data_IF_376039726464
#
_entry.id   IF_376039726464
#
_cell.length_a   1.000
_cell.length_b   1.000
_cell.length_c   1.000
_cell.angle_alpha   90.00
_cell.angle_beta   90.00
_cell.angle_gamma   90.00
#
_symmetry.space_group_name_H-M   'P 1'
#
loop_
_entity.id
_entity.type
_entity.pdbx_description
1 polymer ?
#
# COMPACT_ATOMS: atom_id res chain seq x y z
N UNK A 1 2.69 -0.01 4.20
CA UNK A 1 3.57 0.21 4.95
C UNK A 1 4.73 -0.66 4.64
N UNK A 2 4.87 -2.25 4.64
CA UNK A 2 6.42 -2.73 4.51
C UNK A 2 6.74 -3.01 2.76
N UNK A 3 6.16 -2.60 2.19
CA UNK A 3 6.72 -3.07 0.26
C UNK A 3 7.19 -1.23 0.40
N UNK A 4 6.70 0.05 1.01
CA UNK A 4 7.12 1.14 0.22
C UNK A 4 8.56 1.37 1.50
N UNK A 5 8.72 1.03 2.31
CA UNK A 5 9.79 0.75 3.03
C UNK A 5 10.82 -0.28 2.81
N UNK A 6 10.20 -1.18 2.34
CA UNK A 6 11.31 -2.26 1.42
C UNK A 6 11.80 -1.14 0.08
N UNK A 7 11.03 -0.48 -0.83
CA UNK A 7 11.47 0.24 -1.61
C UNK A 7 12.57 1.71 -1.67
N UNK A 8 12.15 2.00 -0.29
CA UNK A 8 13.17 2.88 0.13
C UNK A 8 14.98 2.32 0.98
N UNK A 9 14.58 1.12 1.25
CA UNK A 9 15.64 0.33 1.60
C UNK A 9 16.24 0.02 0.41
N UNK A 10 16.05 -0.57 -0.56
CA UNK A 10 16.37 -0.72 -2.16
C UNK A 10 17.00 0.37 -2.91
N UNK A 11 17.08 1.92 -2.06
CA UNK A 11 17.06 2.92 -3.26
C UNK A 11 16.61 3.73 -4.02
N UNK A 12 14.92 2.77 -4.63
CA UNK A 12 14.33 3.11 -5.57
C UNK A 12 13.29 4.02 -4.90
N UNK A 13 12.75 4.24 -4.23
CA UNK A 13 12.09 5.60 -3.78
C UNK A 13 12.96 6.54 -2.53
N UNK A 14 12.63 7.71 -2.63
CA UNK A 14 12.89 8.65 -0.98
C UNK A 14 11.96 8.35 0.32
N UNK A 15 12.67 8.58 1.56
CA UNK A 15 12.08 8.66 2.52
C UNK A 15 10.49 9.06 2.82
N UNK A 16 10.52 10.53 1.77
CA UNK A 16 9.32 11.05 1.76
C UNK A 16 8.10 10.65 1.26
N UNK A 17 8.71 9.80 0.02
CA UNK A 17 7.64 9.01 -0.63
C UNK A 17 6.84 7.48 0.18
N UNK A 18 7.51 7.29 1.12
CA UNK A 18 6.71 6.09 2.02
C UNK A 18 5.20 6.41 2.40
N UNK A 19 5.35 7.37 3.03
CA UNK A 19 3.94 8.35 3.43
C UNK A 19 2.94 8.81 2.60
N UNK A 20 3.13 8.86 1.65
CA UNK A 20 3.06 9.64 0.31
C UNK A 20 1.68 8.22 -0.44
N UNK A 21 2.69 6.98 -0.58
CA UNK A 21 2.53 5.90 -0.96
C UNK A 21 1.12 5.34 0.23
N UNK A 22 1.85 5.46 0.85
CA UNK A 22 0.25 5.03 2.35
C UNK A 22 -0.85 5.74 2.50
N UNK A 23 -0.54 7.23 2.18
CA UNK A 23 -1.89 7.82 2.60
C UNK A 23 -2.47 7.82 0.89
N UNK A 24 -2.16 7.47 -0.02
CA UNK A 24 -2.92 7.44 -1.56
C UNK A 24 -3.81 6.04 -1.19
N UNK A 25 -2.52 4.91 -1.00
CA UNK A 25 -3.65 3.99 -0.67
C UNK A 25 -4.60 4.01 0.18
N UNK A 26 -5.07 4.84 1.29
CA UNK A 26 -5.76 4.90 2.42
C UNK A 26 -6.80 5.40 1.77
N UNK A 27 -6.59 6.49 0.94
CA UNK A 27 -7.86 7.31 0.37
C UNK A 27 -8.32 6.56 -0.54
N UNK A 28 -7.98 5.62 -1.48
CA UNK A 28 -8.24 4.86 -2.19
C UNK A 28 -9.04 3.42 -1.72
N UNK A 29 -8.62 2.97 -0.55
CA UNK A 29 -8.92 1.90 0.15
C UNK A 29 -10.65 2.15 0.53
N UNK A 30 -11.59 0.69 0.71
CA UNK A 30 -13.04 0.85 0.40
C UNK A 30 -12.79 -0.05 1.85
N UNK A 31 -13.61 0.87 2.93
CA UNK A 31 -13.52 0.17 4.41
C UNK A 31 -14.78 -0.60 4.33
N UNK A 32 -14.75 -1.80 4.64
CA UNK A 32 -15.94 -2.94 4.71
C UNK A 32 -16.24 -3.02 6.63
N UNK A 33 -17.24 -2.59 7.02
CA UNK A 33 -17.49 -2.22 8.23
C UNK A 33 -17.57 -3.76 9.44
N UNK A 34 -17.91 -4.55 8.76
CA UNK A 34 -17.84 -6.41 9.49
C UNK A 34 -17.25 -7.28 8.30
N UNK A 35 -15.31 -7.40 8.40
CA UNK A 35 -14.82 -7.77 7.24
C UNK A 35 -14.95 -9.04 7.51
N UNK A 36 -15.14 -10.22 6.97
CA UNK A 36 -14.23 -11.87 7.08
C UNK A 36 -13.21 -12.10 6.95
N UNK A 37 -12.78 -12.96 7.23
CA UNK A 37 -10.92 -13.26 7.02
C UNK A 37 -10.50 -12.95 5.36
N UNK A 38 -11.44 -13.29 4.68
CA UNK A 38 -11.61 -13.11 3.11
C UNK A 38 -11.24 -11.49 3.00
N UNK A 39 -11.95 -11.02 3.22
CA UNK A 39 -11.79 -9.37 3.07
C UNK A 39 -10.85 -9.16 3.65
N UNK A 40 -10.33 -9.25 4.29
CA UNK A 40 -8.87 -8.99 4.95
C UNK A 40 -8.07 -9.47 4.01
N UNK A 41 -8.19 -10.51 3.71
CA UNK A 41 -6.88 -11.26 2.66
C UNK A 41 -7.10 -10.20 1.63
N UNK A 42 -8.21 -10.47 0.95
CA UNK A 42 -8.25 -9.38 -0.56
C UNK A 42 -7.89 -8.17 -0.14
N UNK A 43 -8.44 -6.97 0.97
CA UNK A 43 -7.72 -5.86 1.21
C UNK A 43 -6.05 -5.63 1.48
N UNK A 44 -5.38 -6.72 2.10
CA UNK A 44 -3.82 -6.98 1.77
C UNK A 44 -3.59 -6.83 0.35
N UNK A 45 -3.71 -7.88 -0.03
CA UNK A 45 -3.25 -8.09 -1.70
C UNK A 45 -3.84 -7.03 -2.52
N UNK A 46 -4.80 -6.37 -2.59
CA UNK A 46 -5.29 -5.03 -3.14
C UNK A 46 -4.45 -3.69 -2.96
N UNK A 47 -4.15 -3.73 -1.63
CA UNK A 47 -3.40 -3.20 -1.22
C UNK A 47 -1.47 -3.11 -1.39
N UNK A 48 -1.25 -4.21 -1.61
CA UNK A 48 0.09 -4.89 -2.29
C UNK A 48 0.08 -4.09 -3.84
N UNK A 49 -0.74 -4.72 -4.70
CA UNK A 49 -0.99 -4.25 -5.81
C UNK A 49 -0.88 -2.91 -6.45
N UNK A 50 -1.26 -2.06 -5.83
CA UNK A 50 -1.98 -0.85 -5.64
C UNK A 50 -0.47 0.23 -5.25
N UNK A 51 0.13 -0.21 -4.08
CA UNK A 51 1.61 0.04 -3.71
C UNK A 51 2.61 -0.33 -4.84
N UNK A 52 2.89 -1.31 -5.52
CA UNK A 52 3.31 -1.62 -7.38
C UNK A 52 3.46 -0.56 -7.98
N UNK A 53 1.67 -0.84 -8.14
CA UNK A 53 1.50 0.40 -9.09
C UNK A 53 2.07 1.70 -8.90
N UNK A 54 1.88 2.69 -7.93
CA UNK A 54 2.12 3.67 -7.24
C UNK A 54 3.86 3.70 -7.05
N UNK A 55 4.51 3.02 -7.19
CA UNK A 55 6.19 3.01 -6.90
C UNK A 55 6.61 2.58 -8.66
N UNK A 56 6.17 1.88 -9.02
CA UNK A 56 6.92 2.17 -10.73
C UNK A 56 6.11 2.89 -11.72
N UNK A 57 5.81 4.34 -11.01
CA UNK A 57 6.20 6.03 -11.92
C UNK A 57 6.50 6.53 -11.58
#
# INVERSE_FOLDING_TARGET
NEMAVRAFLDRRIPFVKISEVIGRIMEIHSVVANPELSDIIEADRWARKIADELMSC
#
